data_IF_581457375732
#
_entry.id   IF_581457375732
#
_cell.length_a   1.000
_cell.length_b   1.000
_cell.length_c   1.000
_cell.angle_alpha   90.00
_cell.angle_beta   90.00
_cell.angle_gamma   90.00
#
_symmetry.space_group_name_H-M   'P 1'
#
loop_
_entity.id
_entity.type
_entity.pdbx_description
1 polymer ?
#
# COMPACT_ATOMS: atom_id res chain seq x y z
N UNK A 1 30.41 -1.37 -40.44
CA UNK A 1 30.88 -1.78 -39.49
C UNK A 1 30.15 -0.40 -38.97
N UNK A 2 30.33 0.83 -38.88
CA UNK A 2 30.46 2.17 -38.41
C UNK A 2 28.52 2.21 -37.97
N UNK A 3 27.54 1.69 -38.77
CA UNK A 3 26.38 1.98 -38.69
C UNK A 3 25.63 0.80 -37.73
N UNK A 4 26.03 -0.17 -37.35
CA UNK A 4 25.53 -1.05 -36.24
C UNK A 4 26.02 -0.90 -35.02
N UNK A 5 26.97 -0.09 -34.98
CA UNK A 5 27.84 0.54 -33.66
C UNK A 5 26.75 1.79 -32.93
N UNK A 6 26.45 2.54 -34.37
CA UNK A 6 25.13 3.18 -34.01
C UNK A 6 24.18 3.14 -33.28
N UNK A 7 23.40 2.37 -34.17
CA UNK A 7 22.28 1.55 -33.64
C UNK A 7 22.22 0.95 -32.30
N UNK A 8 23.28 0.54 -32.29
CA UNK A 8 23.33 -0.20 -30.49
C UNK A 8 23.73 0.55 -29.98
N UNK A 9 24.39 1.83 -30.13
CA UNK A 9 24.71 2.97 -29.07
C UNK A 9 23.10 3.30 -28.71
N UNK A 10 22.43 3.58 -29.75
CA UNK A 10 21.10 4.72 -29.79
C UNK A 10 20.38 3.30 -28.93
N UNK A 11 20.13 2.04 -28.93
CA UNK A 11 19.57 1.00 -27.89
C UNK A 11 19.68 1.18 -26.37
N UNK A 12 21.13 1.33 -26.32
CA UNK A 12 21.71 1.77 -25.06
C UNK A 12 21.55 2.89 -24.28
N UNK A 13 20.95 3.78 -25.39
CA UNK A 13 20.44 4.85 -24.42
C UNK A 13 19.50 4.99 -24.02
N UNK A 14 18.21 4.34 -24.95
CA UNK A 14 16.65 4.02 -24.31
C UNK A 14 16.84 3.24 -23.27
N UNK A 15 17.83 2.70 -23.30
CA UNK A 15 18.12 1.61 -21.72
C UNK A 15 18.00 2.15 -20.55
N UNK A 16 19.25 3.24 -20.65
CA UNK A 16 19.43 4.69 -19.70
C UNK A 16 18.46 5.21 -19.00
N UNK A 17 17.67 5.93 -20.00
CA UNK A 17 16.37 6.53 -19.33
C UNK A 17 15.54 5.98 -19.16
N UNK A 18 15.19 4.45 -18.89
CA UNK A 18 14.30 3.59 -18.66
C UNK A 18 14.37 3.33 -17.05
N UNK A 19 15.42 4.29 -16.53
CA UNK A 19 15.95 3.65 -15.01
C UNK A 19 14.75 4.49 -14.17
N UNK A 20 14.50 5.95 -14.92
CA UNK A 20 13.56 6.69 -13.91
C UNK A 20 11.78 6.38 -13.99
N UNK A 21 11.72 5.45 -15.05
CA UNK A 21 10.76 5.15 -14.91
C UNK A 21 9.67 3.75 -13.57
N UNK A 22 11.04 3.27 -12.77
CA UNK A 22 11.51 2.22 -12.18
C UNK A 22 10.73 3.28 -10.34
N UNK A 23 10.04 4.22 -10.49
CA UNK A 23 9.78 4.88 -9.36
C UNK A 23 8.30 4.74 -9.24
N UNK A 24 7.73 3.67 -8.82
CA UNK A 24 6.75 3.38 -8.67
C UNK A 24 6.08 3.49 -6.91
N UNK A 25 7.17 4.14 -6.47
CA UNK A 25 6.95 4.22 -5.13
C UNK A 25 6.12 5.75 -4.62
N UNK A 26 5.49 6.40 -5.35
CA UNK A 26 4.91 7.25 -4.74
C UNK A 26 3.04 7.50 -5.25
N UNK A 27 3.02 5.42 -5.10
CA UNK A 27 1.38 5.42 -4.38
C UNK A 27 1.10 6.47 -2.98
N UNK A 28 0.13 7.93 -3.60
CA UNK A 28 -0.65 8.29 -2.67
C UNK A 28 -1.08 6.87 -1.81
N UNK A 29 -0.60 6.46 -0.79
CA UNK A 29 -0.92 5.80 0.50
C UNK A 29 -1.64 5.87 1.43
N UNK A 30 -3.00 5.85 1.23
CA UNK A 30 -4.20 5.88 2.05
C UNK A 30 -4.45 5.30 3.25
N UNK A 31 -5.07 6.14 4.05
CA UNK A 31 -5.25 5.52 5.90
C UNK A 31 -6.74 5.38 6.02
N UNK A 32 -6.62 4.05 6.64
CA UNK A 32 -8.22 3.85 7.11
C UNK A 32 -8.24 3.36 8.49
N UNK A 33 -8.65 4.17 9.01
CA UNK A 33 -8.36 4.27 10.77
C UNK A 33 -10.43 4.57 10.97
N UNK A 34 -10.32 3.56 12.32
CA UNK A 34 -11.77 3.14 12.90
C UNK A 34 -11.40 3.31 14.19
N UNK A 35 -12.95 2.72 15.30
CA UNK A 35 -13.19 2.86 16.66
C UNK A 35 -14.14 1.80 16.94
N UNK A 36 -13.77 1.02 17.46
CA UNK A 36 -14.80 -0.16 18.11
C UNK A 36 -15.44 0.31 19.22
N UNK A 37 -16.48 -0.22 19.28
CA UNK A 37 -17.23 0.21 20.42
C UNK A 37 -18.05 -0.56 20.85
N UNK A 38 -18.60 -0.79 22.19
CA UNK A 38 -19.78 -0.73 22.98
C UNK A 38 -21.29 -0.74 22.53
N UNK A 39 -22.03 -1.91 22.05
CA UNK A 39 -23.12 -0.97 21.69
C UNK A 39 -24.18 0.26 22.39
N UNK A 40 -24.61 -0.06 23.18
CA UNK A 40 -25.24 0.23 24.51
C UNK A 40 -24.53 1.76 25.10
N UNK A 41 -23.04 1.26 25.86
CA UNK A 41 -22.62 2.29 26.51
C UNK A 41 -21.57 3.78 25.63
N UNK A 42 -21.32 3.03 24.44
CA UNK A 42 -20.39 3.70 23.25
C UNK A 42 -19.30 3.65 23.72
N UNK A 43 -18.77 3.12 24.94
CA UNK A 43 -17.49 2.42 25.39
C UNK A 43 -16.53 2.31 24.44
N UNK A 44 -15.06 2.39 24.34
CA UNK A 44 -14.26 1.72 23.41
C UNK A 44 -14.11 0.26 23.47
N UNK A 45 -13.65 -0.39 22.87
CA UNK A 45 -13.26 -1.59 23.14
C UNK A 45 -11.56 -1.80 22.70
N UNK A 46 -10.38 -1.78 24.33
CA UNK A 46 -9.49 -2.19 23.82
C UNK A 46 -9.31 -4.13 23.26
N UNK A 47 -7.81 -3.78 23.12
CA UNK A 47 -7.32 -5.11 22.15
C UNK A 47 -7.95 -6.02 21.57
N UNK A 48 -8.97 -5.21 20.42
CA UNK A 48 -9.08 -6.18 19.42
C UNK A 48 -8.69 -6.01 18.35
N UNK A 49 -8.15 -7.26 17.58
CA UNK A 49 -7.76 -7.58 16.82
C UNK A 49 -8.63 -7.31 15.15
N UNK A 50 -8.08 -6.08 14.20
CA UNK A 50 -9.00 -5.88 13.53
C UNK A 50 -7.85 -6.36 12.11
N UNK A 51 -8.34 -6.71 11.12
CA UNK A 51 -7.16 -7.60 9.62
C UNK A 51 -8.20 -6.71 8.49
N UNK A 52 -7.75 -6.68 7.92
CA UNK A 52 -8.21 -5.64 6.36
C UNK A 52 -7.54 -6.91 5.30
N UNK A 53 -8.23 -7.44 4.66
CA UNK A 53 -7.63 -8.05 3.08
C UNK A 53 -7.88 -7.55 1.91
N UNK A 54 -6.42 -7.31 1.03
CA UNK A 54 -7.06 -6.78 -0.43
C UNK A 54 -7.83 -8.09 -1.00
N UNK A 55 -8.85 -7.41 -1.21
CA UNK A 55 -10.07 -8.37 -2.11
C UNK A 55 -9.12 -8.75 -3.85
N UNK A 56 -8.70 -8.33 -4.44
CA UNK A 56 -7.81 -8.75 -5.51
C UNK A 56 -6.99 -9.08 -5.50
N UNK A 57 -5.97 -9.51 -4.39
CA UNK A 57 -4.93 -10.05 -4.38
C UNK A 57 -4.88 -10.25 -2.86
N UNK A 58 -5.32 -11.33 -2.58
CA UNK A 58 -5.86 -12.26 -1.29
C UNK A 58 -3.96 -12.52 -0.18
N UNK A 59 -3.25 -12.30 -0.73
CA UNK A 59 -1.43 -12.59 -0.04
C UNK A 59 -1.09 -10.70 0.65
N UNK A 60 -2.26 -9.86 0.73
CA UNK A 60 -1.86 -8.71 0.97
C UNK A 60 -3.10 -8.23 2.52
N UNK A 61 -2.68 -8.86 3.57
CA UNK A 61 -3.35 -8.79 4.57
C UNK A 61 -2.47 -7.94 5.76
N UNK A 62 -2.80 -7.05 6.33
CA UNK A 62 -2.34 -6.24 6.96
C UNK A 62 -3.38 -6.04 8.83
N UNK A 63 -2.83 -6.09 9.85
CA UNK A 63 -3.71 -6.75 10.81
C UNK A 63 -3.48 -5.14 12.13
N UNK A 64 -3.91 -4.75 12.83
CA UNK A 64 -3.53 -3.91 14.34
C UNK A 64 -4.69 -4.16 15.33
N UNK A 65 -4.42 -3.42 16.22
CA UNK A 65 -4.80 -3.69 17.23
C UNK A 65 -4.93 -2.76 18.04
N UNK A 66 -6.64 -2.76 18.47
CA UNK A 66 -7.26 -1.47 19.27
C UNK A 66 -6.39 -0.95 20.40
N UNK A 67 -6.40 0.18 21.01
CA UNK A 67 -5.76 1.11 21.37
C UNK A 67 -6.87 1.02 23.01
N UNK A 68 -6.45 1.65 24.21
CA UNK A 68 -7.28 1.75 25.23
C UNK A 68 -8.94 2.33 24.84
N UNK A 69 -8.89 3.34 23.99
CA UNK A 69 -10.41 4.23 23.56
C UNK A 69 -10.76 3.40 22.45
N UNK A 70 -10.66 1.79 21.85
CA UNK A 70 -10.84 1.15 21.13
C UNK A 70 -10.59 1.27 19.74
N UNK A 71 -9.63 2.62 19.24
CA UNK A 71 -9.27 2.99 17.92
C UNK A 71 -7.98 2.02 17.66
N UNK A 72 -8.21 1.86 16.12
CA UNK A 72 -6.94 1.21 15.37
C UNK A 72 -7.10 2.62 14.12
N UNK A 73 -5.66 1.63 13.28
CA UNK A 73 -5.41 2.98 12.05
C UNK A 73 -4.65 2.10 11.53
N UNK A 74 -4.75 1.84 9.95
CA UNK A 74 -3.99 1.60 9.06
C UNK A 74 -3.29 2.18 8.17
N UNK A 75 -1.83 2.76 8.74
CA UNK A 75 -1.38 3.77 7.54
C UNK A 75 -0.92 2.85 6.08
N UNK A 76 -0.64 3.83 5.08
CA UNK A 76 0.47 3.23 3.80
C UNK A 76 -0.29 2.04 3.01
N UNK A 77 -2.12 2.40 3.57
CA UNK A 77 -2.93 1.68 2.52
C UNK A 77 -2.61 1.47 0.99
N UNK A 78 -2.61 1.18 0.12
CA UNK A 78 -2.28 1.35 -1.62
C UNK A 78 -3.99 1.05 -1.69
N UNK A 79 -4.16 2.29 -2.58
CA UNK A 79 -5.52 2.08 -3.79
C UNK A 79 -6.16 0.23 -4.18
N UNK A 80 -7.19 0.07 -3.25
CA UNK A 80 -7.45 -0.96 -4.01
C UNK A 80 -9.32 -1.12 -2.94
N UNK A 81 -9.64 -2.66 -3.03
CA UNK A 81 -10.72 -2.90 -1.93
C UNK A 81 -10.40 -3.75 -1.14
N UNK A 82 -10.69 -3.37 -0.12
CA UNK A 82 -10.93 -4.15 0.95
C UNK A 82 -11.67 -5.27 1.88
N UNK A 83 -11.52 -6.24 2.55
CA UNK A 83 -12.80 -6.63 3.20
C UNK A 83 -11.99 -6.84 5.03
#
# INVERSE_FOLDING_TARGET
MKRISTIFLLFCFIAITGLKAQDWKNFSEGKISGIITEKDKKEGIPGVSVIIKHLRDSTYTKGSTTNEKGEFVFENIRAGRYE
#
